data_IF_715777533333
#
_entry.id   IF_715777533333
#
_cell.length_a   1.000
_cell.length_b   1.000
_cell.length_c   1.000
_cell.angle_alpha   90.00
_cell.angle_beta   90.00
_cell.angle_gamma   90.00
#
_symmetry.space_group_name_H-M   'P 1'
#
loop_
_entity.id
_entity.type
_entity.pdbx_description
1 polymer ?
#
# COMPACT_ATOMS: atom_id res chain seq x y z
N UNK A 1 17.39 8.95 3.65
CA UNK A 1 16.24 9.84 3.00
C UNK A 1 15.01 9.33 3.62
N UNK A 2 14.47 10.68 3.63
CA UNK A 2 12.74 10.41 4.24
C UNK A 2 11.95 10.14 2.37
N UNK A 3 11.32 8.75 2.79
CA UNK A 3 10.12 8.07 1.64
C UNK A 3 9.52 9.43 1.17
N UNK A 4 9.69 9.82 0.65
CA UNK A 4 8.62 10.58 0.25
C UNK A 4 8.04 10.16 -0.89
N UNK A 5 6.65 9.58 -0.85
CA UNK A 5 5.15 9.54 -1.93
C UNK A 5 5.68 10.48 -2.44
N UNK A 6 6.04 10.61 -3.84
CA UNK A 6 5.78 11.72 -4.75
C UNK A 6 4.38 11.64 -5.64
N UNK A 7 3.78 12.53 -6.04
CA UNK A 7 2.27 11.89 -7.23
C UNK A 7 2.65 13.33 -8.04
N UNK A 8 3.39 12.33 -8.51
CA UNK A 8 4.06 12.76 -10.14
C UNK A 8 2.79 13.80 -11.14
N UNK A 9 1.42 13.28 -10.90
CA UNK A 9 0.43 13.82 -11.86
C UNK A 9 -0.42 14.78 -11.78
N UNK A 10 -0.24 15.11 -10.29
CA UNK A 10 -1.11 16.20 -9.55
C UNK A 10 0.02 17.43 -9.66
N UNK A 11 1.24 17.21 -9.81
CA UNK A 11 2.23 18.46 -9.60
C UNK A 11 3.16 18.68 -10.67
N UNK A 12 2.93 19.76 -11.59
CA UNK A 12 3.74 19.19 -12.66
C UNK A 12 5.71 19.72 -11.98
N UNK A 13 5.47 20.63 -11.00
CA UNK A 13 6.61 20.63 -10.54
C UNK A 13 7.30 19.71 -9.58
N UNK A 14 6.74 18.53 -9.47
CA UNK A 14 7.49 17.07 -8.87
C UNK A 14 7.63 16.60 -9.80
N UNK A 15 6.99 16.64 -11.10
CA UNK A 15 7.59 16.12 -12.08
C UNK A 15 8.77 16.54 -12.56
N UNK A 16 9.03 18.08 -12.84
CA UNK A 16 10.22 19.03 -13.07
C UNK A 16 11.61 18.60 -12.22
N UNK A 17 10.98 18.29 -10.83
CA UNK A 17 11.95 17.94 -10.14
C UNK A 17 12.33 16.65 -10.69
N UNK A 18 11.49 15.42 -10.33
CA UNK A 18 12.05 14.22 -10.53
C UNK A 18 12.98 14.18 -12.12
N UNK A 19 12.57 14.82 -13.35
CA UNK A 19 13.38 15.00 -14.72
C UNK A 19 14.40 16.01 -14.57
N UNK A 20 14.75 16.54 -13.78
CA UNK A 20 16.52 17.27 -13.51
C UNK A 20 16.66 16.37 -12.59
N UNK A 21 16.56 15.77 -11.71
CA UNK A 21 17.07 14.71 -10.89
C UNK A 21 17.59 13.40 -11.48
N UNK A 22 16.99 13.02 -12.73
CA UNK A 22 17.70 12.17 -13.55
C UNK A 22 17.97 12.37 -14.44
N UNK A 23 18.17 13.59 -15.09
CA UNK A 23 19.01 14.14 -16.28
C UNK A 23 20.12 14.35 -15.41
N UNK A 24 20.22 15.16 -14.53
CA UNK A 24 21.82 14.88 -13.75
C UNK A 24 22.44 13.68 -12.66
N UNK A 25 21.29 12.58 -12.92
CA UNK A 25 21.82 11.22 -11.95
C UNK A 25 23.82 10.69 -13.07
N UNK A 26 24.18 10.67 -11.76
CA UNK A 26 25.15 10.57 -11.73
C UNK A 26 26.06 9.02 -12.09
N UNK A 27 25.20 8.16 -11.56
CA UNK A 27 24.79 6.41 -12.05
C UNK A 27 25.30 5.84 -13.36
N UNK A 28 26.06 4.99 -13.45
CA UNK A 28 26.44 4.26 -14.93
C UNK A 28 25.22 3.95 -15.46
N UNK A 29 24.09 3.30 -15.23
CA UNK A 29 23.03 3.12 -15.61
C UNK A 29 21.48 3.47 -14.88
N UNK A 30 19.99 3.34 -15.70
CA UNK A 30 19.48 3.89 -15.16
C UNK A 30 18.48 2.28 -15.78
N UNK A 31 17.78 1.92 -14.54
CA UNK A 31 16.75 0.55 -15.11
C UNK A 31 15.42 1.58 -15.22
N UNK A 32 14.93 1.38 -15.85
CA UNK A 32 12.83 1.46 -15.70
C UNK A 32 12.34 -0.15 -15.61
N UNK A 33 11.85 -0.38 -14.38
CA UNK A 33 10.99 -1.78 -13.77
C UNK A 33 10.12 -1.73 -13.63
N UNK A 34 9.11 -1.93 -14.28
CA UNK A 34 7.88 -2.21 -14.10
C UNK A 34 7.15 -3.83 -13.26
N UNK A 35 6.61 -3.66 -12.10
CA UNK A 35 6.27 -4.49 -11.18
C UNK A 35 4.67 -4.47 -10.89
N UNK A 36 4.12 -5.70 -10.96
CA UNK A 36 2.74 -6.03 -11.54
C UNK A 36 2.86 -7.11 -10.56
N UNK A 37 1.85 -7.26 -9.51
CA UNK A 37 1.48 -8.42 -8.68
C UNK A 37 -0.13 -9.52 -9.32
N UNK A 38 -0.26 -8.62 -10.51
CA UNK A 38 -1.17 -9.80 -11.42
C UNK A 38 -2.83 -9.34 -10.45
N UNK A 39 -2.63 -8.45 -9.44
CA UNK A 39 -3.91 -8.72 -8.55
C UNK A 39 -4.18 -7.62 -8.71
N UNK A 40 -5.68 -7.56 -9.57
CA UNK A 40 -6.30 -6.42 -10.03
C UNK A 40 -7.22 -5.87 -8.99
N UNK A 41 -7.33 -6.49 -7.44
CA UNK A 41 -8.25 -5.75 -6.32
C UNK A 41 -7.04 -4.76 -5.35
N UNK A 42 -5.74 -5.07 -5.64
CA UNK A 42 -4.91 -4.29 -4.93
C UNK A 42 -5.25 -2.61 -5.04
N UNK A 43 -5.28 -1.99 -4.01
CA UNK A 43 -5.16 -0.23 -4.02
C UNK A 43 -3.85 0.63 -4.04
N UNK A 44 -3.66 1.42 -4.42
CA UNK A 44 -2.69 2.03 -4.47
C UNK A 44 -1.91 1.60 -3.10
N UNK A 45 -2.16 2.23 -2.29
CA UNK A 45 -1.11 2.13 -1.26
C UNK A 45 -1.05 0.74 -1.20
N UNK A 46 -1.45 -0.82 -1.59
CA UNK A 46 -1.34 -1.57 -1.20
C UNK A 46 -0.24 -2.42 -2.07
N UNK A 47 0.06 -1.75 -3.58
CA UNK A 47 0.47 -2.05 -4.62
C UNK A 47 1.78 -0.99 -4.47
N UNK A 48 2.10 0.00 -3.01
CA UNK A 48 3.13 0.54 -3.41
C UNK A 48 3.67 -0.28 -2.08
N UNK A 49 3.09 -0.86 -0.93
CA UNK A 49 3.83 -1.09 -0.22
C UNK A 49 3.94 -2.56 -0.36
N UNK A 50 3.69 -3.25 -1.27
CA UNK A 50 4.11 -4.44 -1.87
C UNK A 50 5.59 -4.55 -2.46
N UNK A 51 5.63 -3.13 -3.22
CA UNK A 51 6.65 -2.91 -4.65
C UNK A 51 7.94 -2.55 -3.33
N UNK A 52 7.42 -1.84 -2.20
CA UNK A 52 8.46 -1.32 -1.59
C UNK A 52 9.23 -2.55 -1.24
N UNK A 53 8.62 -3.92 -0.49
CA UNK A 53 8.64 -4.94 0.26
C UNK A 53 9.94 -5.74 -1.29
N UNK A 54 9.21 -5.74 -2.23
CA UNK A 54 10.14 -6.63 -3.27
C UNK A 54 11.25 -5.79 -3.40
N UNK A 55 11.92 -5.05 -3.28
CA UNK A 55 12.68 -3.71 -4.11
C UNK A 55 13.50 -3.82 -2.50
N UNK A 56 13.11 -3.67 -1.07
CA UNK A 56 13.96 -3.54 -0.12
C UNK A 56 13.98 -5.39 0.09
N UNK A 57 13.46 -6.26 -0.12
CA UNK A 57 14.20 -7.71 -0.06
C UNK A 57 15.62 -8.22 -0.80
N UNK A 58 15.37 -7.24 -2.14
CA UNK A 58 16.66 -7.35 -3.37
C UNK A 58 17.89 -6.57 -3.18
N UNK A 59 17.93 -5.50 -2.03
CA UNK A 59 18.57 -4.57 -1.29
C UNK A 59 18.55 -3.40 -2.33
N UNK A 60 17.57 -2.85 -2.69
CA UNK A 60 17.27 -1.69 -3.91
C UNK A 60 17.02 -0.78 -2.63
N UNK A 61 17.37 0.14 -2.26
CA UNK A 61 16.96 1.39 -1.34
C UNK A 61 16.70 2.78 -2.15
N UNK A 62 17.84 2.50 -3.27
CA UNK A 62 17.39 4.21 -4.00
C UNK A 62 16.61 4.00 -5.34
N UNK A 63 15.83 4.49 -4.90
CA UNK A 63 14.62 4.10 -6.47
C UNK A 63 13.64 5.39 -6.68
N UNK A 64 13.04 5.83 -7.88
CA UNK A 64 11.88 6.31 -7.94
C UNK A 64 10.69 5.74 -8.10
N UNK A 65 9.81 5.69 -7.32
CA UNK A 65 8.84 4.74 -7.72
C UNK A 65 7.12 5.92 -7.81
N UNK A 66 6.35 5.19 -9.12
CA UNK A 66 4.99 5.92 -9.54
C UNK A 66 4.26 4.58 -9.42
N UNK A 67 3.01 4.56 -8.91
CA UNK A 67 2.17 3.80 -8.75
C UNK A 67 0.72 4.27 -9.44
N UNK A 68 -0.04 3.25 -10.35
CA UNK A 68 -0.94 3.05 -11.10
C UNK A 68 -2.24 1.91 -10.78
N UNK A 69 -2.73 2.34 -9.49
CA UNK A 69 -3.66 1.58 -8.85
C UNK A 69 -5.16 2.30 -9.24
N UNK A 70 -6.55 1.54 -9.84
CA UNK A 70 -7.72 2.59 -9.81
C UNK A 70 -8.10 2.80 -11.07
N UNK A 71 -8.96 3.90 -10.11
CA UNK A 71 -9.48 5.06 -10.99
C UNK A 71 -8.63 6.21 -10.97
N UNK A 72 -8.00 6.62 -10.19
CA UNK A 72 -6.95 7.37 -9.84
C UNK A 72 -5.57 7.17 -10.78
N UNK A 73 -5.19 6.04 -10.77
CA UNK A 73 -4.34 5.63 -11.68
C UNK A 73 -4.87 5.30 -13.30
N UNK A 74 -6.31 5.36 -13.50
CA UNK A 74 -6.58 5.58 -14.54
C UNK A 74 -6.22 3.60 -15.51
N UNK A 75 -6.14 2.52 -14.13
CA UNK A 75 -5.47 1.29 -14.74
C UNK A 75 -6.64 0.38 -14.17
N UNK A 76 -7.00 -0.97 -14.75
CA UNK A 76 -7.61 -1.97 -14.38
C UNK A 76 -7.31 -2.89 -13.43
N UNK A 77 -5.46 -2.67 -13.37
CA UNK A 77 -4.50 -3.46 -13.82
C UNK A 77 -3.84 -2.52 -12.63
N UNK A 78 -3.34 -3.05 -11.63
CA UNK A 78 -2.35 -1.81 -10.55
C UNK A 78 -1.06 -3.13 -10.81
N UNK A 79 -0.58 -1.72 -11.06
CA UNK A 79 1.31 -1.65 -11.28
C UNK A 79 2.20 -0.73 -10.13
N UNK A 80 3.08 -0.85 -10.59
CA UNK A 80 4.11 0.23 -9.60
C UNK A 80 5.10 0.39 -11.31
N UNK A 81 5.63 1.68 -12.05
CA UNK A 81 6.36 2.09 -12.36
C UNK A 81 7.87 2.44 -11.33
N UNK A 82 8.80 1.52 -11.84
CA UNK A 82 10.19 2.15 -10.35
C UNK A 82 11.58 2.46 -11.66
N UNK A 83 12.12 3.28 -11.35
CA UNK A 83 13.38 3.87 -11.79
C UNK A 83 14.53 3.52 -10.57
N UNK A 84 15.40 2.93 -11.37
CA UNK A 84 16.42 2.57 -10.04
C UNK A 84 18.43 2.96 -10.66
N UNK A 85 18.58 4.37 -10.56
CA UNK A 85 19.97 4.92 -10.83
C UNK A 85 20.53 3.65 -9.96
N UNK A 86 21.81 2.94 -10.78
CA UNK A 86 22.83 2.31 -10.21
C UNK A 86 24.44 2.63 -10.68
N UNK A 87 25.56 2.12 -10.07
CA UNK A 87 26.58 2.02 -10.83
C UNK A 87 26.75 0.55 -11.12
N UNK A 88 25.86 -0.16 -11.11
CA UNK A 88 26.24 -2.03 -10.99
C UNK A 88 24.94 -2.40 -12.03
N UNK A 89 26.07 -2.97 -13.13
CA UNK A 89 24.78 -3.88 -14.43
C UNK A 89 24.39 -4.65 -13.90
N UNK A 90 22.74 -4.47 -13.79
CA UNK A 90 21.73 -5.65 -13.64
C UNK A 90 21.98 -6.95 -14.77
N UNK A 91 21.75 -7.98 -13.84
CA UNK A 91 21.86 -9.12 -15.26
C UNK A 91 21.08 -9.59 -14.99
N UNK A 92 20.42 -10.84 -15.98
CA UNK A 92 19.33 -11.38 -16.04
C UNK A 92 18.97 -12.28 -14.53
N UNK A 93 19.55 -12.48 -14.07
CA UNK A 93 19.77 -13.20 -12.21
C UNK A 93 19.09 -12.14 -11.40
N UNK A 94 19.17 -10.76 -11.61
CA UNK A 94 18.73 -9.73 -10.78
C UNK A 94 17.27 -9.72 -11.55
N UNK A 95 16.49 -9.40 -12.39
CA UNK A 95 15.62 -9.51 -12.82
C UNK A 95 14.53 -10.82 -12.50
N UNK A 96 15.16 -11.85 -12.66
CA UNK A 96 14.49 -13.09 -12.16
C UNK A 96 14.30 -12.84 -10.52
N UNK A 97 15.55 -12.68 -9.83
CA UNK A 97 15.42 -13.05 -8.24
C UNK A 97 14.19 -11.62 -7.61
N UNK A 98 13.97 -10.23 -8.54
CA UNK A 98 12.85 -9.43 -8.37
C UNK A 98 11.37 -10.06 -8.67
N UNK A 99 11.55 -10.68 -10.04
CA UNK A 99 9.93 -11.24 -10.04
C UNK A 99 10.16 -12.58 -8.94
N UNK A 100 11.09 -12.95 -8.69
CA UNK A 100 10.55 -14.25 -8.05
C UNK A 100 9.99 -13.44 -5.93
N UNK A 101 10.68 -12.54 -5.61
CA UNK A 101 10.17 -11.44 -4.27
C UNK A 101 8.94 -11.33 -4.58
N UNK A 102 8.50 -10.92 -5.62
CA UNK A 102 7.30 -10.22 -6.23
C UNK A 102 6.40 -11.58 -5.92
N UNK A 103 6.59 -13.07 -6.39
CA UNK A 103 5.17 -13.70 -6.18
C UNK A 103 5.67 -14.52 -4.90
N UNK A 104 6.89 -14.19 -4.15
CA UNK A 104 6.88 -14.78 -2.46
C UNK A 104 5.94 -13.40 -1.49
N UNK A 105 6.00 -12.07 -2.07
CA UNK A 105 5.30 -11.20 -1.44
C UNK A 105 4.14 -10.78 -1.65
N UNK A 106 3.54 -11.48 -2.77
CA UNK A 106 2.13 -11.70 -3.41
C UNK A 106 1.45 -12.80 -2.32
N UNK A 107 1.91 -14.00 -2.07
CA UNK A 107 1.53 -14.88 -1.71
C UNK A 107 1.24 -14.60 -0.33
N UNK A 108 2.40 -14.11 0.35
CA UNK A 108 2.11 -13.84 1.71
C UNK A 108 1.03 -13.10 1.98
N UNK A 109 0.74 -11.75 1.10
CA UNK A 109 -0.28 -10.54 0.80
C UNK A 109 -1.23 -11.65 1.55
N UNK A 110 -1.73 -12.43 0.05
CA UNK A 110 -2.43 -13.11 0.05
C UNK A 110 -3.14 -13.91 1.45
N UNK A 111 -1.90 -14.57 1.94
CA UNK A 111 -2.29 -15.51 2.95
C UNK A 111 -2.42 -14.56 4.44
N UNK A 112 -2.15 -13.69 4.38
CA UNK A 112 -2.47 -12.14 5.52
C UNK A 112 -3.83 -11.79 5.95
N UNK A 113 -4.30 -11.32 4.19
CA UNK A 113 -6.04 -11.18 4.33
C UNK A 113 -6.55 -12.72 4.15
N UNK A 114 -6.60 -13.79 3.61
CA UNK A 114 -7.23 -14.80 4.11
C UNK A 114 -7.51 -15.30 5.70
N UNK A 115 -6.52 -14.82 6.30
CA UNK A 115 -6.65 -15.28 7.85
C UNK A 115 -7.49 -13.99 8.79
N UNK A 116 -7.45 -13.03 7.92
CA UNK A 116 -8.00 -11.80 8.49
C UNK A 116 -9.09 -11.96 7.85
N UNK A 117 -9.48 -12.59 7.07
CA UNK A 117 -11.11 -12.48 6.73
C UNK A 117 -11.37 -13.76 7.63
N UNK A 118 -11.39 -14.37 7.66
CA UNK A 118 -11.65 -16.00 8.44
C UNK A 118 -11.39 -15.85 9.92
N UNK A 119 -10.93 -14.76 10.63
CA UNK A 119 -11.41 -13.93 11.79
C UNK A 119 -11.94 -13.55 12.76
N UNK A 120 -12.74 -12.79 11.06
CA UNK A 120 -13.54 -11.80 11.35
C UNK A 120 -14.86 -12.54 11.09
N UNK A 121 -14.59 -13.43 10.53
CA UNK A 121 -16.30 -14.26 9.76
C UNK A 121 -16.08 -15.30 11.03
N UNK A 122 -15.22 -15.82 11.92
CA UNK A 122 -15.32 -16.26 12.99
C UNK A 122 -16.16 -15.43 14.06
N UNK A 123 -15.44 -14.38 14.54
CA UNK A 123 -16.24 -13.16 15.51
C UNK A 123 -17.47 -13.12 15.32
N UNK A 124 -18.35 -12.78 13.65
CA UNK A 124 -19.77 -12.49 13.29
C UNK A 124 -20.17 -13.56 13.91
N UNK A 125 -19.70 -15.15 13.42
CA UNK A 125 -20.46 -16.20 13.23
C UNK A 125 -21.02 -16.27 15.20
N UNK A 126 -19.81 -15.71 15.75
CA UNK A 126 -19.90 -16.03 17.53
C UNK A 126 -20.81 -15.13 18.00
N UNK A 127 -20.79 -14.11 17.51
CA UNK A 127 -22.04 -12.71 18.23
C UNK A 127 -23.75 -13.21 17.55
N UNK A 128 -23.71 -14.17 16.53
CA UNK A 128 -25.12 -14.21 15.79
C UNK A 128 -25.43 -15.78 16.79
N UNK A 129 -24.46 -16.66 17.25
CA UNK A 129 -24.99 -17.79 18.08
C UNK A 129 -25.01 -17.02 19.63
N UNK A 130 -24.72 -16.25 19.98
CA UNK A 130 -25.03 -15.60 21.51
C UNK A 130 -26.38 -15.21 21.60
N UNK A 131 -26.97 -14.55 20.45
CA UNK A 131 -28.19 -13.78 20.10
C UNK A 131 -29.85 -14.66 20.54
N UNK A 132 -29.64 -15.28 21.22
CA UNK A 132 -31.01 -15.95 21.84
C UNK A 132 -30.61 -16.09 23.40
N UNK A 133 -31.16 -14.80 23.89
CA UNK A 133 -31.94 -15.39 25.52
C UNK A 133 -31.88 -14.29 25.97
N UNK A 134 -32.95 -13.10 25.94
CA UNK A 134 -33.65 -12.34 26.72
C UNK A 134 -34.41 -10.73 26.38
N UNK A 135 -35.17 -11.22 25.44
CA UNK A 135 -36.30 -9.84 25.39
C UNK A 135 -37.21 -10.20 27.02
N UNK A 136 -37.12 -8.48 26.86
CA UNK A 136 -38.23 -7.71 27.69
C UNK A 136 -37.83 -6.26 27.58
N UNK A 137 -39.03 -5.62 26.83
CA UNK A 137 -39.32 -4.09 27.16
C UNK A 137 -39.20 -3.67 27.92
N UNK A 138 -39.08 -2.11 28.27
CA UNK A 138 -39.26 -1.04 28.61
C UNK A 138 -39.00 0.28 27.87
N UNK A 139 -39.95 0.51 27.04
CA UNK A 139 -40.48 2.19 26.64
C UNK A 139 -40.50 2.73 27.79
N UNK A 140 -40.07 3.97 28.36
CA UNK A 140 -40.33 5.06 28.98
C UNK A 140 -39.38 5.94 29.51
N UNK A 141 -39.69 7.19 29.21
CA UNK A 141 -38.65 8.27 30.25
C UNK A 141 -37.63 8.97 28.81
N UNK A 142 -37.30 10.04 28.29
CA UNK A 142 -37.14 11.25 28.97
C UNK A 142 -35.80 11.57 29.24
N UNK A 143 -35.44 12.23 28.34
CA UNK A 143 -34.95 13.52 28.04
C UNK A 143 -34.38 14.31 29.33
N UNK A 144 -33.16 14.89 29.04
CA UNK A 144 -31.96 15.65 30.10
C UNK A 144 -31.28 14.61 30.62
N UNK A 145 -29.85 14.64 29.61
CA UNK A 145 -28.72 14.72 30.75
C UNK A 145 -27.28 14.34 29.51
N UNK A 146 -26.88 15.32 28.87
CA UNK A 146 -25.70 15.48 28.80
C UNK A 146 -24.94 16.69 28.31
N UNK A 147 -24.81 17.65 28.45
CA UNK A 147 -24.37 18.96 28.27
C UNK A 147 -22.48 18.49 27.90
N UNK A 148 -22.11 18.61 26.56
CA UNK A 148 -20.66 19.27 26.76
C UNK A 148 -19.84 18.50 27.13
N UNK A 149 -18.75 18.17 26.45
CA UNK A 149 -17.46 17.43 26.28
C UNK A 149 -16.54 17.65 25.22
N UNK A 150 -16.36 18.37 24.58
CA UNK A 150 -14.65 18.80 23.86
C UNK A 150 -13.99 18.22 24.51
N UNK A 151 -12.99 18.02 23.57
CA UNK A 151 -11.74 16.67 24.26
C UNK A 151 -10.96 17.80 22.95
N UNK A 152 -10.42 18.58 23.87
CA UNK A 152 -8.88 19.09 23.28
C UNK A 152 -7.64 17.87 23.53
N UNK A 153 -6.89 17.55 22.59
CA UNK A 153 -5.48 16.66 22.72
C UNK A 153 -4.54 17.74 22.44
N UNK A 154 -3.99 18.00 23.73
CA UNK A 154 -2.65 18.56 23.53
C UNK A 154 -1.27 16.78 23.47
N UNK A 155 -0.84 16.83 22.76
CA UNK A 155 0.53 16.41 22.95
C UNK A 155 1.81 16.98 23.56
N UNK A 156 2.22 16.47 24.49
CA UNK A 156 3.37 16.92 25.07
C UNK A 156 5.19 15.61 24.46
#
# INVERSE_FOLDING_TARGET
>A
MLDRAINVQEKPEDRKFLEDQLVNAKEKYIYHVILSSGDKSMSARSVELWAKAVLQSQGISKYYMVIHAGEKGHTNNPHAHIIIPTDSRFERGHFFNIRKSGDLEQQFHRQLFRSVEEDWKERLNHRENTSESGGKQIEREEEETLKKRSIDIQLG
#
